data_IF_013021269128
#
_entry.id   IF_013021269128
#
_cell.length_a   1.000
_cell.length_b   1.000
_cell.length_c   1.000
_cell.angle_alpha   90.00
_cell.angle_beta   90.00
_cell.angle_gamma   90.00
#
_symmetry.space_group_name_H-M   'P 1'
#
loop_
_entity.id
_entity.type
_entity.pdbx_description
1 polymer ?
#
# COMPACT_ATOMS: atom_id res chain seq x y z
N UNK A 1 9.20 2.90 -11.77
CA UNK A 1 9.16 1.23 -11.63
C UNK A 1 9.07 0.26 -10.58
N UNK A 2 8.28 -0.44 -10.77
CA UNK A 2 7.52 -0.97 -9.58
C UNK A 2 8.37 -2.26 -8.78
N UNK A 3 9.23 -2.29 -7.55
CA UNK A 3 10.06 -3.30 -7.06
C UNK A 3 9.00 -3.85 -6.53
N UNK A 4 8.84 -4.69 -6.03
CA UNK A 4 8.58 -5.98 -4.99
C UNK A 4 9.68 -6.77 -4.63
N UNK A 5 9.75 -6.97 -2.99
CA UNK A 5 10.79 -7.42 -2.62
C UNK A 5 10.75 -7.97 -1.72
N UNK A 6 10.93 -9.60 -1.51
CA UNK A 6 10.11 -10.66 -0.48
C UNK A 6 11.78 -11.22 0.33
N UNK A 7 11.45 -10.94 1.42
CA UNK A 7 12.83 -12.11 2.36
C UNK A 7 11.76 -12.83 3.32
N UNK A 8 12.77 -13.96 3.26
CA UNK A 8 12.42 -15.09 3.58
C UNK A 8 13.67 -15.52 4.42
N UNK A 9 13.51 -15.81 5.60
CA UNK A 9 14.57 -16.90 6.90
C UNK A 9 14.27 -17.78 6.41
N UNK A 10 15.73 -18.31 7.03
CA UNK A 10 15.70 -19.87 7.37
C UNK A 10 15.84 -20.04 8.69
N UNK A 11 15.12 -20.96 9.19
CA UNK A 11 14.93 -21.47 10.52
C UNK A 11 14.98 -22.80 10.59
N UNK A 12 15.84 -23.77 11.43
CA UNK A 12 15.86 -24.88 11.11
C UNK A 12 15.48 -25.74 9.61
N UNK A 13 16.27 -25.15 8.63
CA UNK A 13 16.24 -25.45 7.93
C UNK A 13 14.84 -25.48 6.65
N UNK A 14 14.12 -24.66 7.31
CA UNK A 14 12.63 -24.75 6.75
C UNK A 14 12.70 -23.10 6.36
N UNK A 15 12.25 -22.67 4.84
CA UNK A 15 11.92 -20.93 4.73
C UNK A 15 11.05 -20.66 4.82
N UNK A 16 10.78 -19.63 5.68
CA UNK A 16 9.95 -19.10 6.32
C UNK A 16 9.22 -17.51 5.34
N UNK A 17 8.30 -17.00 5.54
CA UNK A 17 7.95 -15.65 4.80
C UNK A 17 8.28 -14.72 6.12
N UNK A 18 9.21 -13.39 6.33
CA UNK A 18 9.24 -12.84 6.68
C UNK A 18 8.97 -11.27 6.70
N UNK A 19 9.52 -10.77 5.40
CA UNK A 19 8.78 -9.37 4.45
C UNK A 19 8.82 -9.26 3.03
N UNK A 20 7.34 -8.73 2.93
CA UNK A 20 7.33 -8.29 1.42
C UNK A 20 7.00 -6.55 1.51
N UNK A 21 7.96 -5.24 0.50
CA UNK A 21 8.12 -4.25 -0.12
C UNK A 21 7.85 -3.86 -1.19
N UNK A 22 6.90 -3.01 -1.18
CA UNK A 22 6.62 -2.57 -2.73
C UNK A 22 7.15 -1.65 -2.53
N UNK A 23 7.82 -1.06 -3.83
CA UNK A 23 8.55 0.32 -3.74
C UNK A 23 8.36 0.91 -5.32
N UNK A 24 8.51 2.25 -5.39
CA UNK A 24 8.46 3.15 -6.76
C UNK A 24 9.72 3.99 -6.70
N UNK A 25 11.00 3.90 -7.02
CA UNK A 25 11.85 3.66 -6.79
C UNK A 25 12.38 4.08 -5.69
N UNK A 26 12.62 5.47 -4.58
CA UNK A 26 13.37 5.58 -3.33
C UNK A 26 11.60 5.42 -2.68
N UNK A 27 10.56 5.58 -2.62
CA UNK A 27 9.65 5.57 -2.29
C UNK A 27 8.92 4.22 -1.97
N UNK A 28 8.56 4.17 -0.33
CA UNK A 28 7.92 2.80 0.27
C UNK A 28 6.39 2.88 -0.09
N UNK A 29 5.75 1.91 -0.70
CA UNK A 29 4.39 2.11 -0.68
C UNK A 29 3.45 1.03 -0.02
N UNK A 30 4.00 0.02 0.37
CA UNK A 30 3.18 -0.78 1.07
C UNK A 30 4.73 -1.88 2.13
N UNK A 31 4.51 -2.13 2.76
CA UNK A 31 5.28 -3.63 3.37
C UNK A 31 4.31 -4.43 4.51
N UNK A 32 4.52 -5.58 4.73
CA UNK A 32 4.11 -6.81 5.49
C UNK A 32 4.96 -7.38 5.52
N UNK A 33 5.18 -7.93 7.30
CA UNK A 33 5.78 -8.68 7.73
C UNK A 33 4.42 -10.42 7.72
N UNK A 34 3.11 -10.14 7.62
CA UNK A 34 2.25 -11.04 7.61
C UNK A 34 1.99 -11.46 6.38
N UNK A 35 1.50 -12.64 6.46
CA UNK A 35 1.80 -13.72 5.08
C UNK A 35 0.78 -13.66 4.16
N UNK A 36 -0.63 -13.39 5.30
CA UNK A 36 -2.05 -13.57 4.67
C UNK A 36 -2.43 -11.70 4.14
N UNK A 37 -1.86 -11.07 4.82
CA UNK A 37 -1.90 -9.82 4.32
C UNK A 37 -0.64 -9.73 3.24
N UNK A 38 0.18 -9.94 3.10
CA UNK A 38 0.52 -10.07 1.68
C UNK A 38 0.45 -10.75 0.77
N UNK A 39 -0.41 -11.84 0.61
CA UNK A 39 -1.10 -13.02 -0.11
C UNK A 39 -2.74 -11.75 -0.83
N UNK A 40 -2.68 -11.04 0.28
CA UNK A 40 -4.13 -10.19 0.24
C UNK A 40 -3.82 -9.10 -0.85
N UNK A 41 -2.84 -8.33 -0.66
CA UNK A 41 -1.97 -7.51 -1.43
C UNK A 41 -1.70 -7.71 -3.08
N UNK A 42 -1.19 -8.99 -3.35
CA UNK A 42 -0.98 -9.57 -4.53
C UNK A 42 -2.28 -10.16 -5.34
N UNK A 43 -3.64 -10.31 -4.52
CA UNK A 43 -4.80 -10.75 -5.38
C UNK A 43 -5.38 -9.08 -5.77
N UNK A 44 -5.41 -8.76 -4.87
CA UNK A 44 -6.26 -6.97 -4.88
C UNK A 44 -5.35 -6.42 -6.00
N UNK A 45 -4.45 -6.43 -6.17
CA UNK A 45 -3.45 -5.96 -7.06
C UNK A 45 -3.27 -6.32 -8.56
N UNK A 46 -4.05 -7.85 -8.30
CA UNK A 46 -3.76 -8.76 -9.83
C UNK A 46 -2.58 -8.84 -10.17
N UNK A 47 -1.59 -8.69 -9.21
CA UNK A 47 -0.17 -9.45 -9.08
C UNK A 47 0.49 -10.95 -9.28
N UNK A 48 0.64 -11.40 -10.67
CA UNK A 48 1.47 -12.73 -10.69
C UNK A 48 2.54 -12.63 -10.71
N UNK A 49 3.26 -13.20 -9.51
CA UNK A 49 4.41 -13.42 -9.56
C UNK A 49 4.91 -14.53 -9.78
N UNK A 50 6.61 -14.21 -11.00
CA UNK A 50 6.72 -15.58 -11.70
C UNK A 50 8.24 -15.92 -11.07
N UNK A 51 9.32 -15.73 -12.41
CA UNK A 51 10.74 -16.11 -11.62
C UNK A 51 11.50 -14.75 -11.02
N UNK A 52 11.74 -14.45 -10.18
CA UNK A 52 12.49 -12.77 -9.61
C UNK A 52 13.61 -12.59 -10.72
N UNK A 53 13.68 -11.58 -10.85
CA UNK A 53 14.71 -11.01 -11.36
C UNK A 53 16.37 -10.73 -10.64
N UNK A 54 16.28 -11.25 -9.63
CA UNK A 54 17.31 -11.37 -8.78
C UNK A 54 16.96 -12.00 -7.54
N UNK A 55 17.79 -13.04 -7.19
CA UNK A 55 17.84 -13.67 -5.61
C UNK A 55 18.68 -13.87 -5.04
N UNK A 56 19.29 -12.93 -3.69
CA UNK A 56 19.90 -12.97 -3.16
C UNK A 56 20.19 -13.82 -2.06
N UNK A 57 20.74 -15.02 -1.84
CA UNK A 57 21.16 -16.06 -0.79
C UNK A 57 22.23 -15.97 0.19
N UNK A 58 21.80 -15.19 1.83
CA UNK A 58 22.50 -15.49 2.73
C UNK A 58 22.64 -16.52 3.58
N UNK A 59 23.05 -16.42 4.85
CA UNK A 59 23.52 -17.50 5.47
C UNK A 59 21.84 -17.66 5.98
N UNK A 60 21.18 -16.95 6.55
CA UNK A 60 20.09 -17.01 7.27
C UNK A 60 18.62 -16.70 6.36
N UNK A 61 18.88 -15.58 5.05
CA UNK A 61 17.87 -14.76 4.95
C UNK A 61 18.27 -15.25 3.06
N UNK A 62 17.08 -14.78 2.45
CA UNK A 62 16.74 -15.49 0.54
C UNK A 62 15.67 -13.74 0.78
N UNK A 63 16.57 -12.99 -0.62
CA UNK A 63 15.99 -11.97 -0.98
C UNK A 63 15.26 -12.21 -2.44
N UNK A 64 14.16 -12.15 -2.48
CA UNK A 64 13.70 -11.87 -4.64
C UNK A 64 13.24 -10.69 -4.58
N UNK A 65 13.86 -10.27 -5.56
CA UNK A 65 13.29 -9.15 -6.36
C UNK A 65 12.56 -9.19 -7.27
N UNK A 66 11.73 -8.56 -7.53
CA UNK A 66 10.51 -9.00 -8.99
C UNK A 66 10.52 -7.33 -9.62
N UNK A 67 10.18 -6.80 -10.58
CA UNK A 67 10.19 -6.22 -11.36
C UNK A 67 8.67 -6.43 -11.92
N UNK A 68 7.96 -5.22 -11.69
CA UNK A 68 6.19 -5.13 -11.33
C UNK A 68 5.86 -4.27 -13.20
N UNK A 69 5.40 -4.63 -14.49
CA UNK A 69 5.09 -3.54 -15.29
C UNK A 69 3.81 -2.53 -14.77
N UNK A 70 3.40 -3.29 -13.76
CA UNK A 70 2.16 -2.28 -13.75
C UNK A 70 2.68 -0.79 -13.04
N UNK A 71 2.07 0.11 -13.60
CA UNK A 71 2.11 1.54 -12.46
C UNK A 71 0.90 1.60 -11.68
N UNK A 72 1.42 2.99 -10.63
CA UNK A 72 0.50 3.49 -8.98
C UNK A 72 0.57 4.23 -9.52
N UNK A 73 -1.10 4.67 -9.86
CA UNK A 73 -1.22 5.96 -9.62
C UNK A 73 -2.42 6.32 -8.58
N UNK A 74 -2.17 7.67 -8.04
CA UNK A 74 -2.67 8.47 -7.09
C UNK A 74 -4.07 9.03 -6.91
N UNK A 75 -5.26 8.74 -6.33
CA UNK A 75 -6.31 9.29 -6.49
C UNK A 75 -6.81 9.72 -5.21
N UNK A 76 -6.94 11.03 -5.08
CA UNK A 76 -7.73 11.56 -3.83
C UNK A 76 -9.37 11.46 -4.29
N UNK A 77 -10.06 11.53 -3.09
CA UNK A 77 -11.85 11.54 -3.93
C UNK A 77 -12.10 11.99 -2.22
N UNK A 78 -13.42 12.98 -2.54
CA UNK A 78 -13.71 13.83 -1.38
C UNK A 78 -15.39 13.06 -0.76
N UNK A 79 -15.88 12.77 -1.83
CA UNK A 79 -17.02 11.51 -1.70
C UNK A 79 -16.87 9.77 -1.63
N UNK A 80 -17.68 9.06 -1.31
CA UNK A 80 -17.02 7.63 -1.79
C UNK A 80 -18.49 7.48 -3.20
N UNK A 81 -18.77 7.84 -3.81
CA UNK A 81 -19.70 7.94 -4.94
C UNK A 81 -18.73 8.39 -6.16
N UNK A 82 -17.38 8.89 -6.18
CA UNK A 82 -16.59 8.99 -7.11
C UNK A 82 -15.64 7.85 -7.22
N UNK A 83 -15.31 6.91 -6.22
CA UNK A 83 -14.72 5.76 -6.21
C UNK A 83 -15.53 4.30 -7.30
N UNK A 84 -15.04 4.20 -8.19
CA UNK A 84 -15.71 2.79 -9.05
C UNK A 84 -15.88 1.80 -7.97
N UNK A 85 -17.48 1.50 -8.36
CA UNK A 85 -18.28 0.49 -7.96
C UNK A 85 -17.21 -1.04 -8.10
N UNK A 86 -16.34 -0.97 -8.99
CA UNK A 86 -15.14 -2.67 -8.71
C UNK A 86 -14.15 -2.64 -8.21
N UNK A 87 -14.02 -1.07 -6.75
CA UNK A 87 -12.64 -1.26 -6.69
C UNK A 87 -12.34 -2.15 -5.82
N UNK A 88 -11.53 -2.49 -4.99
CA UNK A 88 -11.20 -3.53 -3.74
C UNK A 88 -10.66 -2.05 -2.68
N UNK A 89 -11.34 -2.59 -1.50
CA UNK A 89 -11.27 -2.11 -0.30
C UNK A 89 -10.00 -2.20 0.08
N UNK A 90 -9.29 -1.11 0.37
CA UNK A 90 -7.83 -1.45 1.48
C UNK A 90 -7.70 -0.23 2.36
N UNK A 91 -6.47 -0.35 3.28
CA UNK A 91 -6.23 0.87 3.93
C UNK A 91 -5.47 1.58 3.43
N UNK A 92 -5.62 3.03 3.73
CA UNK A 92 -4.85 4.21 3.67
C UNK A 92 -4.26 4.36 5.06
N UNK A 93 -3.12 5.22 4.48
CA UNK A 93 -2.74 6.08 6.02
C UNK A 93 -2.35 7.30 5.20
N UNK A 94 -3.23 8.52 5.48
CA UNK A 94 -3.20 10.06 4.98
C UNK A 94 -3.11 10.87 6.18
N UNK A 95 -1.98 11.51 5.89
CA UNK A 95 -1.49 12.71 7.07
C UNK A 95 -1.68 11.65 8.81
N UNK A 96 -0.78 11.01 8.68
CA UNK A 96 -0.78 9.94 9.97
C UNK A 96 -2.17 9.46 10.45
N UNK A 97 -2.72 9.40 9.55
CA UNK A 97 -4.85 8.48 9.94
C UNK A 97 -4.72 7.99 8.96
N UNK A 98 -5.27 6.79 9.64
CA UNK A 98 -5.90 5.37 9.32
C UNK A 98 -6.69 5.49 8.70
N UNK A 99 -7.23 5.07 7.06
CA UNK A 99 -8.76 5.58 6.66
C UNK A 99 -8.80 4.53 5.71
N UNK A 100 -9.83 4.16 5.48
CA UNK A 100 -10.65 3.72 4.38
C UNK A 100 -10.36 3.81 2.94
N UNK A 101 -9.40 3.18 2.26
CA UNK A 101 -9.55 3.36 0.92
C UNK A 101 -9.85 2.68 -0.37
N UNK A 102 -9.87 2.32 -1.75
CA UNK A 102 -10.08 1.22 -2.25
C UNK A 102 -8.88 1.10 -3.68
N UNK A 103 -8.61 0.34 -4.22
CA UNK A 103 -7.80 -0.10 -5.34
C UNK A 103 -8.47 -0.56 -6.36
N UNK A 104 -8.18 -0.03 -7.84
CA UNK A 104 -9.21 -0.55 -8.70
C UNK A 104 -7.70 -0.49 -9.83
N UNK A 105 -8.04 -1.65 -11.28
CA UNK A 105 -7.18 -1.91 -11.58
C UNK A 105 -7.88 -1.91 -13.13
N UNK A 106 -6.83 -0.95 -14.01
CA UNK A 106 -7.79 -1.11 -15.29
C UNK A 106 -6.00 -0.82 -16.54
N UNK A 107 -5.96 -1.70 -16.99
CA UNK A 107 -5.57 -2.26 -17.52
C UNK A 107 -3.79 -2.83 -16.62
N UNK A 108 -2.72 -2.12 -17.13
CA UNK A 108 -1.10 -1.97 -16.63
C UNK A 108 -1.05 -1.22 -14.88
N UNK A 109 -2.59 -0.39 -15.11
CA UNK A 109 -2.47 0.64 -14.50
C UNK A 109 -3.44 0.28 -12.71
N UNK A 110 -2.67 0.25 -12.00
CA UNK A 110 -3.31 -0.09 -10.14
C UNK A 110 -3.50 1.69 -9.52
N UNK A 111 -4.82 2.18 -9.53
CA UNK A 111 -5.05 3.06 -8.89
C UNK A 111 -5.45 3.40 -7.23
N UNK A 112 -4.83 3.54 -6.31
CA UNK A 112 -5.04 3.71 -5.20
C UNK A 112 -5.91 5.25 -4.78
N UNK A 113 -7.06 4.78 -4.47
CA UNK A 113 -8.03 5.81 -3.80
C UNK A 113 -7.78 5.81 -2.74
N UNK A 114 -7.99 7.24 -2.57
CA UNK A 114 -8.04 7.61 -0.53
C UNK A 114 -8.40 9.10 -0.83
N UNK A 115 -9.32 9.23 0.54
CA UNK A 115 -9.56 10.44 0.92
C UNK A 115 -8.80 11.64 0.99
N UNK A 116 -9.33 12.62 0.43
CA UNK A 116 -8.66 13.81 -0.28
C UNK A 116 -7.97 14.65 0.86
N UNK A 117 -7.09 15.10 1.45
CA UNK A 117 -6.22 16.08 1.91
C UNK A 117 -7.54 17.26 2.46
N UNK A 118 -7.71 17.52 1.71
CA UNK A 118 -8.38 18.93 1.77
C UNK A 118 -9.88 18.38 2.67
N UNK A 119 -10.14 17.32 2.64
CA UNK A 119 -11.80 16.94 4.05
C UNK A 119 -10.72 17.47 5.24
N UNK A 120 -10.24 17.51 5.41
CA UNK A 120 -9.43 18.20 6.78
C UNK A 120 -9.17 17.49 8.01
N UNK A 121 -8.38 17.38 8.66
CA UNK A 121 -7.55 16.51 9.80
C UNK A 121 -9.22 15.80 10.77
N UNK A 122 -10.33 17.27 11.01
CA UNK A 122 -11.29 16.44 11.76
C UNK A 122 -12.14 15.74 11.08
N UNK A 123 -12.33 15.95 9.78
CA UNK A 123 -12.95 14.71 9.12
C UNK A 123 -12.61 13.20 9.00
N UNK A 124 -11.37 13.32 8.73
CA UNK A 124 -10.49 12.25 8.46
C UNK A 124 -10.13 11.34 9.50
N UNK A 125 -10.31 11.92 10.89
CA UNK A 125 -10.77 11.28 12.26
C UNK A 125 -11.99 10.57 12.20
N UNK A 126 -12.76 11.26 11.26
CA UNK A 126 -14.26 10.54 11.54
C UNK A 126 -14.96 9.67 11.03
N UNK A 127 -13.44 9.72 9.79
CA UNK A 127 -13.73 8.43 8.77
C UNK A 127 -12.77 7.34 9.33
N UNK A 128 -11.93 7.54 10.48
CA UNK A 128 -11.15 6.38 10.87
C UNK A 128 -11.62 6.03 12.01
N UNK A 129 -12.65 6.81 12.54
CA UNK A 129 -13.31 6.21 13.58
C UNK A 129 -14.10 5.48 13.01
N UNK A 130 -15.41 5.88 12.24
CA UNK A 130 -16.20 4.70 11.47
C UNK A 130 -15.65 3.28 10.84
N UNK A 131 -14.72 3.49 10.54
CA UNK A 131 -13.69 2.20 10.02
C UNK A 131 -13.52 1.57 11.16
N UNK A 132 -13.23 1.96 11.87
CA UNK A 132 -12.91 0.76 13.37
C UNK A 132 -14.21 0.31 14.12
N UNK A 133 -15.39 1.07 13.75
CA UNK A 133 -16.58 0.83 14.45
C UNK A 133 -17.10 -0.16 13.35
N UNK A 134 -17.00 -0.25 12.47
CA UNK A 134 -17.76 -0.87 11.52
C UNK A 134 -17.27 -2.10 10.96
N UNK A 135 -15.66 -2.29 11.45
CA UNK A 135 -14.81 -3.72 11.08
C UNK A 135 -14.17 -4.01 12.32
N UNK A 136 -15.20 -5.47 12.78
CA UNK A 136 -14.71 -5.78 14.27
C UNK A 136 -14.07 -6.72 13.68
N UNK A 137 -12.59 -7.27 13.86
CA UNK A 137 -11.46 -7.81 13.19
C UNK A 137 -10.41 -8.17 12.20
N UNK A 138 -11.05 -7.87 11.16
CA UNK A 138 -10.57 -8.23 9.78
C UNK A 138 -9.75 -6.96 9.18
N UNK A 139 -9.59 -5.85 9.98
CA UNK A 139 -8.50 -4.68 9.46
C UNK A 139 -7.10 -4.88 9.21
N UNK A 140 -6.76 -6.03 10.38
CA UNK A 140 -5.30 -6.82 10.24
C UNK A 140 -5.01 -8.04 9.27
N UNK A 141 -5.78 -7.89 7.62
CA UNK A 141 -5.22 -8.54 7.03
C UNK A 141 -5.50 -7.90 5.55
N UNK A 142 -5.79 -6.54 5.86
CA UNK A 142 -5.74 -5.74 4.77
C UNK A 142 -4.95 -4.98 4.24
N UNK A 143 -4.28 -5.11 3.01
CA UNK A 143 -3.14 -4.11 2.71
C UNK A 143 -3.34 -2.65 3.37
N UNK A 144 -2.06 -2.21 3.35
CA UNK A 144 -1.89 -0.75 3.95
C UNK A 144 -1.27 0.20 3.13
N UNK A 145 -2.09 0.87 2.30
CA UNK A 145 -0.96 2.04 1.79
C UNK A 145 -0.31 3.14 2.51
N UNK A 146 0.95 3.78 2.39
CA UNK A 146 1.25 4.61 3.22
C UNK A 146 1.29 5.63 2.49
N UNK A 147 0.05 6.28 2.17
CA UNK A 147 -0.37 7.44 0.82
C UNK A 147 0.88 8.97 1.39
N UNK A 148 0.90 9.22 2.61
CA UNK A 148 2.04 10.12 2.61
C UNK A 148 3.53 10.12 2.20
N UNK A 149 4.03 8.80 2.19
CA UNK A 149 5.53 8.72 1.71
C UNK A 149 5.41 8.54 -0.13
N UNK A 150 4.19 8.52 -0.85
CA UNK A 150 3.81 8.07 -1.45
C UNK A 150 3.83 9.67 -2.46
N UNK A 151 3.31 10.55 -1.65
CA UNK A 151 3.02 12.03 -1.82
C UNK A 151 3.80 13.07 -1.98
N UNK A 152 4.23 12.75 -1.25
CA UNK A 152 6.16 13.47 -0.69
C UNK A 152 6.31 15.00 -1.61
N UNK A 153 5.61 15.76 -0.76
CA UNK A 153 6.45 17.15 -0.53
C UNK A 153 5.97 18.35 -1.27
N UNK A 154 4.64 18.16 -2.40
CA UNK A 154 3.98 19.56 -3.09
C UNK A 154 3.33 20.43 -2.80
N UNK A 155 2.92 19.95 -1.24
CA UNK A 155 1.85 20.36 -0.13
C UNK A 155 2.31 21.85 0.55
N UNK A 156 3.48 21.33 1.15
CA UNK A 156 4.63 21.76 2.32
C UNK A 156 5.09 23.09 1.85
N UNK A 157 5.23 23.49 0.32
CA UNK A 157 5.98 24.47 -0.10
C UNK A 157 5.39 25.57 -0.58
N UNK A 158 3.95 25.58 0.08
CA UNK A 158 3.00 27.15 -0.34
C UNK A 158 2.84 27.94 0.36
N UNK A 159 3.02 27.49 2.15
CA UNK A 159 2.80 27.93 3.00
C UNK A 159 3.63 28.92 3.88
N UNK A 160 5.35 28.55 3.50
CA UNK A 160 6.54 28.75 3.82
C UNK A 160 7.38 29.95 3.44
N UNK A 161 6.57 30.46 2.06
CA UNK A 161 7.10 31.72 1.71
C UNK A 161 6.36 33.33 1.52
N UNK A 162 5.22 32.93 1.96
CA UNK A 162 4.06 34.07 2.58
C UNK A 162 3.74 34.65 3.92
N UNK A 163 4.89 34.90 4.59
CA UNK A 163 4.62 36.09 6.03
C UNK A 163 6.33 36.75 5.71
#
# INVERSE_FOLDING_TARGET
>A
MLKLETNHIIENGEVKFHVAQLKDGEKELFQTGDLTVYQSFLRKLGIELRTPVKSEVGNILIQNTYHLDQTIALRPFTNKEEVPLRAEYVITVVDSIVTEGAVSIKEDIITIWYPALELGTEKLKRLAFELFKKRNSDISRVPVFLIDYMVDNQYYKSESEGK
#
